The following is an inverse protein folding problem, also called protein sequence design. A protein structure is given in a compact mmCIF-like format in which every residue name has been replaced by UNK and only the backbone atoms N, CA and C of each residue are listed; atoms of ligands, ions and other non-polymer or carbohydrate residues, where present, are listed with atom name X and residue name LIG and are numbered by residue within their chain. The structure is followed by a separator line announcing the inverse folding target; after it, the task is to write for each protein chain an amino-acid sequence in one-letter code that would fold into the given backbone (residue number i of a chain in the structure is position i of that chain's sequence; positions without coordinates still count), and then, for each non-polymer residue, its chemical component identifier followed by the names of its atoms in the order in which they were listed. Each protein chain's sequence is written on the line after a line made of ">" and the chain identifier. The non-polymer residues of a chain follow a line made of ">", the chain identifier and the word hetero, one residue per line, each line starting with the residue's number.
data_IF_737447656925
#
_entry.id   IF_737447656925
#
_cell.length_a   1.000
_cell.length_b   1.000
_cell.length_c   1.000
_cell.angle_alpha   90.00
_cell.angle_beta   90.00
_cell.angle_gamma   90.00
#
_symmetry.space_group_name_H-M   'P 1'
#
loop_
_entity.id
_entity.type
_entity.pdbx_description
1 polymer ?
#
# COMPACT_ATOMS: atom_id res chain seq x y z
N UNK A 1 18.76 -45.23 -6.48
CA UNK A 1 17.60 -45.98 -5.73
C UNK A 1 17.41 -46.13 -4.35
N UNK A 2 16.41 -44.92 -4.29
CA UNK A 2 15.22 -44.96 -3.24
C UNK A 2 14.11 -44.50 -3.27
N UNK A 3 12.83 -45.04 -3.39
CA UNK A 3 11.42 -44.06 -3.78
C UNK A 3 11.36 -43.90 -2.31
N UNK A 4 10.64 -42.94 -2.16
CA UNK A 4 9.94 -42.41 -1.45
C UNK A 4 8.30 -41.90 -2.50
N UNK A 5 7.40 -43.39 -1.98
CA UNK A 5 6.21 -43.17 -1.90
C UNK A 5 5.58 -42.28 -0.29
N UNK A 6 5.12 -41.27 -0.85
CA UNK A 6 4.31 -40.14 0.30
C UNK A 6 2.75 -40.36 -0.37
N UNK A 7 1.93 -41.01 0.46
CA UNK A 7 0.72 -41.34 0.39
C UNK A 7 -0.36 -39.78 0.63
N UNK A 8 -0.60 -39.29 -0.92
CA UNK A 8 -2.16 -38.54 -0.83
C UNK A 8 -3.39 -39.29 -0.41
N UNK A 9 -3.43 -38.72 0.74
CA UNK A 9 -4.88 -38.83 1.66
C UNK A 9 -4.91 -37.86 2.36
N UNK A 10 -5.29 -36.65 2.09
CA UNK A 10 -6.28 -36.04 2.17
C UNK A 10 -7.42 -35.27 2.11
N UNK A 11 -8.53 -36.21 3.10
CA UNK A 11 -9.90 -35.51 2.65
C UNK A 11 -10.02 -34.03 2.40
N UNK A 12 -10.66 -34.24 1.20
CA UNK A 12 -11.53 -33.32 0.35
C UNK A 12 -12.78 -32.90 1.56
N UNK A 13 -12.35 -31.94 2.61
CA UNK A 13 -13.64 -31.35 2.97
C UNK A 13 -14.09 -30.81 2.16
N UNK A 14 -15.49 -30.81 2.04
CA UNK A 14 -16.43 -29.98 1.51
C UNK A 14 -16.35 -28.70 0.79
N UNK A 15 -15.99 -27.91 -0.17
CA UNK A 15 -16.29 -26.69 -0.27
C UNK A 15 -17.59 -26.62 -0.04
N UNK A 16 -17.68 -25.78 0.94
CA UNK A 16 -19.02 -24.63 1.44
C UNK A 16 -18.43 -23.83 0.68
N UNK A 17 -19.31 -23.39 -0.42
CA UNK A 17 -19.70 -22.18 -0.99
C UNK A 17 -20.02 -21.32 -0.01
N UNK A 18 -18.46 -20.86 0.03
CA UNK A 18 -18.77 -18.88 1.17
C UNK A 18 -19.43 -18.30 0.60
N UNK A 19 -21.02 -18.55 0.88
CA UNK A 19 -21.68 -17.35 1.05
C UNK A 19 -21.66 -16.17 0.71
N UNK A 20 -21.60 -15.36 -0.37
CA UNK A 20 -20.94 -13.82 0.25
C UNK A 20 -22.05 -13.55 0.87
N UNK A 21 -21.95 -13.71 2.13
CA UNK A 21 -22.47 -12.38 3.24
C UNK A 21 -22.69 -11.43 2.65
N UNK A 22 -23.48 -10.53 2.27
CA UNK A 22 -23.35 -9.18 2.14
C UNK A 22 -23.14 -8.94 4.05
N UNK A 23 -22.37 -7.99 4.58
CA UNK A 23 -22.34 -7.90 5.97
C UNK A 23 -23.06 -6.66 5.87
N UNK A 24 -24.40 -6.43 6.55
CA UNK A 24 -24.98 -5.27 6.20
C UNK A 24 -24.39 -4.54 6.56
N UNK A 25 -24.60 -2.90 6.44
CA UNK A 25 -24.33 -1.78 7.12
C UNK A 25 -24.72 -2.17 8.25
N UNK A 26 -23.98 -1.88 9.15
CA UNK A 26 -24.41 -2.29 10.88
C UNK A 26 -24.68 -0.69 10.77
N UNK A 27 -25.95 -0.34 11.85
CA UNK A 27 -26.73 0.71 12.14
C UNK A 27 -25.60 0.26 13.77
N UNK A 28 -24.86 1.05 13.69
CA UNK A 28 -24.12 1.38 14.76
C UNK A 28 -25.22 1.91 16.25
N UNK A 29 -25.67 1.18 17.30
CA UNK A 29 -26.99 1.85 18.24
C UNK A 29 -25.77 2.73 19.19
N UNK A 30 -26.20 4.21 19.42
CA UNK A 30 -25.50 5.34 20.01
C UNK A 30 -24.91 4.16 21.63
N UNK A 31 -23.63 3.98 21.50
CA UNK A 31 -23.21 3.52 22.47
C UNK A 31 -22.31 2.63 22.71
N UNK A 32 -22.93 1.77 21.77
CA UNK A 32 -21.82 0.18 21.45
C UNK A 32 -20.81 0.03 20.91
N UNK A 33 -19.59 -0.26 21.04
CA UNK A 33 -18.26 -0.50 20.26
C UNK A 33 -19.05 -0.87 19.21
N UNK A 34 -18.36 -1.15 18.36
CA UNK A 34 -18.53 -1.61 16.59
C UNK A 34 -17.99 -3.07 17.42
N UNK A 35 -18.41 -3.83 16.42
CA UNK A 35 -18.28 -5.66 16.50
C UNK A 35 -16.89 -5.64 15.91
N UNK A 36 -15.81 -5.93 16.49
CA UNK A 36 -14.84 -7.07 16.60
C UNK A 36 -14.94 -8.18 15.88
N UNK A 37 -14.63 -8.29 14.51
CA UNK A 37 -15.18 -9.12 13.91
C UNK A 37 -14.42 -10.82 14.77
N UNK A 38 -14.25 -12.01 14.30
CA UNK A 38 -13.70 -12.86 15.60
C UNK A 38 -12.62 -13.42 15.44
N UNK A 39 -11.76 -12.85 14.34
CA UNK A 39 -10.15 -12.84 13.98
C UNK A 39 -9.19 -11.49 14.26
N UNK A 40 -10.13 -10.52 15.29
CA UNK A 40 -9.82 -9.61 15.99
C UNK A 40 -9.70 -8.07 15.25
N UNK A 41 -10.17 -8.69 14.08
CA UNK A 41 -10.46 -7.43 12.82
C UNK A 41 -11.31 -6.38 13.05
N UNK A 42 -11.57 -5.01 12.88
CA UNK A 42 -12.64 -4.71 12.42
C UNK A 42 -13.10 -4.55 11.48
N UNK A 43 -14.47 -4.84 10.95
CA UNK A 43 -15.37 -4.93 9.64
C UNK A 43 -14.96 -3.76 8.83
N UNK A 44 -14.87 -3.42 7.49
CA UNK A 44 -14.67 -2.59 6.74
C UNK A 44 -16.23 -1.82 6.88
N UNK A 45 -15.93 -0.78 7.30
CA UNK A 45 -17.10 0.12 7.26
C UNK A 45 -17.15 1.60 6.17
N UNK A 46 -18.06 1.65 5.53
CA UNK A 46 -18.78 2.72 4.62
C UNK A 46 -19.47 3.68 5.16
N UNK A 47 -18.86 4.68 5.74
CA UNK A 47 -19.99 5.54 6.22
C UNK A 47 -20.91 6.59 5.28
N UNK A 48 -22.00 6.71 5.15
CA UNK A 48 -22.89 7.70 4.44
C UNK A 48 -22.42 8.96 4.83
N UNK A 49 -21.87 10.02 3.72
CA UNK A 49 -21.77 11.11 3.83
C UNK A 49 -22.72 12.15 5.30
N UNK A 50 -24.09 11.60 5.25
CA UNK A 50 -24.85 12.77 6.33
C UNK A 50 -24.94 11.53 7.52
N UNK A 51 -23.54 10.71 7.77
CA UNK A 51 -23.71 9.69 8.49
C UNK A 51 -23.83 9.94 10.09
N UNK A 52 -24.33 9.30 11.11
CA UNK A 52 -24.72 10.02 12.45
C UNK A 52 -23.14 10.47 13.48
N UNK A 53 -23.46 11.52 13.45
CA UNK A 53 -21.36 11.34 14.69
C UNK A 53 -21.55 10.70 15.68
N UNK A 54 -23.01 9.71 15.67
CA UNK A 54 -21.90 8.62 16.72
C UNK A 54 -21.57 7.48 16.07
N UNK A 55 -21.64 7.66 14.97
CA UNK A 55 -21.38 6.58 14.29
C UNK A 55 -19.50 6.33 14.08
N UNK A 56 -19.20 7.63 13.91
CA UNK A 56 -17.66 7.97 14.24
C UNK A 56 -17.07 7.72 15.63
N UNK A 57 -17.96 8.45 16.35
CA UNK A 57 -17.61 8.62 17.60
C UNK A 57 -16.90 6.62 18.26
N UNK A 58 -18.22 5.77 18.16
CA UNK A 58 -17.87 4.31 18.18
C UNK A 58 -16.98 3.68 17.65
N UNK A 59 -16.70 4.13 16.28
CA UNK A 59 -15.91 3.44 15.66
C UNK A 59 -14.15 4.00 16.06
N UNK A 60 -13.87 5.33 16.55
CA UNK A 60 -12.75 6.31 17.18
C UNK A 60 -12.63 5.49 18.78
N UNK A 61 -13.81 5.29 19.10
CA UNK A 61 -13.10 4.57 20.68
C UNK A 61 -12.70 3.07 20.56
N UNK A 62 -13.23 2.47 19.18
CA UNK A 62 -12.37 1.27 19.39
C UNK A 62 -11.29 1.09 18.33
N UNK A 63 -10.78 1.97 18.64
CA UNK A 63 -9.65 2.20 17.59
C UNK A 63 -8.51 2.48 18.42
N UNK A 64 -8.94 2.89 20.08
CA UNK A 64 -7.72 3.93 20.94
C UNK A 64 -7.92 3.04 21.44
N UNK A 65 -8.98 1.68 22.18
CA UNK A 65 -8.58 0.34 23.12
C UNK A 65 -7.82 -0.59 21.87
N UNK A 66 -7.57 -0.45 20.64
CA UNK A 66 -6.83 -1.26 19.90
C UNK A 66 -5.59 -0.92 20.28
N UNK A 67 -5.46 0.68 20.37
CA UNK A 67 -3.98 1.31 20.57
C UNK A 67 -3.60 1.23 21.87
N UNK A 68 -3.67 1.50 22.94
CA UNK A 68 -3.72 1.09 24.42
C UNK A 68 -2.77 0.03 24.48
N UNK A 69 -2.65 -0.96 24.14
CA UNK A 69 -2.38 -2.59 24.39
C UNK A 69 -0.89 -2.31 24.21
N UNK A 70 0.00 -3.70 23.46
CA UNK A 70 1.32 -3.31 23.54
C UNK A 70 2.22 -2.47 22.63
N UNK A 71 1.18 -1.74 22.36
CA UNK A 71 2.03 -0.76 21.66
C UNK A 71 2.85 0.62 22.30
N UNK A 72 2.37 0.79 23.83
CA UNK A 72 3.19 1.66 24.57
C UNK A 72 4.40 0.68 24.93
N UNK A 73 3.82 0.33 25.22
CA UNK A 73 5.90 -1.41 25.64
C UNK A 73 6.50 -0.98 24.64
N UNK A 74 6.15 -1.07 23.13
CA UNK A 74 7.53 -0.97 22.41
C UNK A 74 7.36 0.04 21.98
N UNK A 75 6.75 1.42 22.37
CA UNK A 75 7.51 2.84 22.11
C UNK A 75 7.98 2.88 23.40
N UNK A 76 7.73 2.36 25.05
CA UNK A 76 8.88 2.68 26.15
C UNK A 76 10.25 2.02 26.09
N UNK A 77 10.11 0.91 25.29
CA UNK A 77 11.73 0.44 24.82
C UNK A 77 12.10 1.35 24.23
N UNK A 78 11.56 1.84 22.45
CA UNK A 78 12.71 2.57 22.00
C UNK A 78 13.11 4.09 22.83
N UNK A 79 12.10 4.17 23.36
CA UNK A 79 12.70 5.42 23.96
C UNK A 79 13.72 5.63 25.00
N UNK A 80 13.28 4.55 25.66
CA UNK A 80 14.58 4.07 26.96
C UNK A 80 15.81 3.68 25.81
N UNK A 81 15.87 3.20 24.80
CA UNK A 81 17.02 2.88 24.20
C UNK A 81 18.24 3.80 24.12
N UNK A 82 19.47 3.57 24.24
CA UNK A 82 20.42 4.64 24.06
C UNK A 82 20.69 4.68 22.34
N UNK A 83 21.23 5.58 21.79
CA UNK A 83 21.62 6.12 20.47
C UNK A 83 22.50 4.70 20.60
N UNK A 84 21.97 4.55 18.75
CA UNK A 84 22.50 2.85 18.15
C UNK A 84 21.86 1.63 17.87
N UNK A 85 22.26 0.53 17.57
CA UNK A 85 21.29 -0.51 16.67
C UNK A 85 20.59 -1.01 18.17
N UNK A 86 19.36 -1.26 17.95
CA UNK A 86 18.28 -2.08 18.71
C UNK A 86 18.63 -3.70 18.29
N UNK A 87 18.49 -4.39 19.18
CA UNK A 87 18.28 -6.17 19.21
C UNK A 87 16.72 -5.82 19.06
N UNK A 88 16.20 -6.54 18.10
CA UNK A 88 14.69 -7.06 17.83
C UNK A 88 14.44 -8.07 17.44
N UNK A 89 13.53 -9.11 17.66
CA UNK A 89 12.76 -10.13 17.29
C UNK A 89 13.15 -10.12 15.69
N UNK A 90 13.29 -9.35 15.14
CA UNK A 90 13.16 -8.95 13.74
C UNK A 90 14.61 -8.67 12.75
N UNK A 91 15.28 -8.52 13.87
CA UNK A 91 16.91 -8.21 13.46
C UNK A 91 17.38 -6.61 13.99
N UNK A 92 18.73 -6.32 14.04
CA UNK A 92 19.61 -5.04 14.48
C UNK A 92 18.64 -4.17 13.43
N UNK A 93 17.59 -3.23 14.54
CA UNK A 93 16.98 -1.94 13.67
C UNK A 93 17.90 -0.40 14.16
N UNK A 94 17.58 -0.11 13.75
CA UNK A 94 18.12 1.67 13.90
C UNK A 94 16.91 2.87 14.00
N UNK A 95 17.02 3.79 14.77
CA UNK A 95 15.98 4.94 14.90
C UNK A 95 16.42 5.81 14.03
N UNK A 96 17.75 6.24 13.32
CA UNK A 96 18.07 7.37 12.49
C UNK A 96 18.52 6.32 11.25
N UNK A 97 17.75 6.71 10.27
CA UNK A 97 18.25 6.41 9.09
C UNK A 97 20.17 6.43 8.40
N UNK A 98 20.75 7.56 9.27
CA UNK A 98 21.87 7.52 9.55
C UNK A 98 22.60 6.78 10.13
N UNK A 99 22.20 6.16 11.33
CA UNK A 99 22.80 5.00 12.31
C UNK A 99 22.95 3.96 11.29
N UNK A 100 21.48 3.60 10.79
CA UNK A 100 21.51 2.32 9.96
C UNK A 100 22.48 2.19 8.61
N UNK A 101 22.56 3.85 8.19
CA UNK A 101 23.32 3.92 6.67
C UNK A 101 25.11 3.44 7.57
N UNK A 102 25.24 4.01 8.19
CA UNK A 102 26.69 4.06 8.77
C UNK A 102 27.36 2.71 9.28
N UNK A 103 26.08 2.20 10.04
CA UNK A 103 26.67 0.62 9.87
C UNK A 103 26.69 -0.95 8.92
N UNK A 104 25.62 0.07 7.44
CA UNK A 104 26.15 -0.73 6.42
C UNK A 104 27.26 -0.50 5.87
N UNK A 105 28.21 0.77 5.89
CA UNK A 105 29.29 1.08 5.23
C UNK A 105 30.00 0.54 6.60
N UNK A 106 30.27 0.34 7.32
CA UNK A 106 30.74 -0.60 8.67
C UNK A 106 31.23 -1.75 8.64
N UNK A 107 30.24 -2.39 8.10
CA UNK A 107 29.89 -3.72 8.16
C UNK A 107 30.56 -4.15 6.50
N UNK A 108 30.75 -3.60 5.28
CA UNK A 108 30.94 -3.53 3.85
C UNK A 108 29.77 -4.53 3.20
N UNK A 109 28.53 -4.14 3.73
CA UNK A 109 27.05 -4.60 3.47
C UNK A 109 26.68 -4.08 1.89
N UNK A 110 27.57 -5.20 0.41
CA UNK A 110 27.20 -4.65 -0.76
C UNK A 110 26.15 -5.34 -1.22
N UNK A 111 25.45 -4.41 -2.35
CA UNK A 111 24.66 -4.76 -3.05
C UNK A 111 25.49 -5.58 -4.89
N UNK A 112 24.44 -6.45 -4.83
CA UNK A 112 24.99 -6.93 -6.28
C UNK A 112 25.04 -5.36 -7.45
N UNK A 113 25.63 -5.87 -8.57
CA UNK A 113 25.79 -4.63 -9.77
C UNK A 113 24.44 -4.22 -9.78
N UNK A 114 24.21 -2.77 -9.75
CA UNK A 114 23.24 -1.80 -10.06
C UNK A 114 22.28 -2.08 -9.12
N UNK A 115 22.80 -2.57 -8.01
CA UNK A 115 21.79 -2.78 -6.75
C UNK A 115 22.43 -1.40 -5.41
N UNK A 116 21.62 -1.07 -4.78
CA UNK A 116 21.51 -0.36 -3.34
C UNK A 116 21.92 -1.31 -2.19
N UNK A 117 22.71 -1.39 -1.54
CA UNK A 117 22.60 -1.29 0.10
C UNK A 117 22.49 0.07 1.29
N UNK A 118 21.36 0.14 1.65
CA UNK A 118 20.29 1.22 2.38
C UNK A 118 19.65 0.61 3.41
N UNK A 119 19.12 1.45 4.17
CA UNK A 119 18.15 1.38 5.07
C UNK A 119 16.95 1.29 4.50
N UNK A 120 15.90 0.72 4.90
CA UNK A 120 14.28 0.49 4.56
C UNK A 120 13.70 0.55 6.08
N UNK A 121 12.75 1.37 6.25
CA UNK A 121 11.46 1.39 7.39
C UNK A 121 10.62 0.96 7.51
N UNK A 122 10.69 -0.10 8.49
CA UNK A 122 9.37 -1.31 8.77
C UNK A 122 8.85 -1.45 10.29
N UNK A 123 7.90 -1.41 10.35
CA UNK A 123 7.13 -1.23 11.77
C UNK A 123 7.75 -2.15 12.49
N UNK A 124 7.73 -2.18 14.23
CA UNK A 124 8.47 -3.25 15.08
C UNK A 124 7.31 -3.45 16.36
N UNK A 125 6.06 -3.62 15.37
CA UNK A 125 5.09 -4.36 16.57
C UNK A 125 4.26 -5.12 15.12
N UNK A 126 3.24 -5.99 15.98
CA UNK A 126 2.12 -6.88 15.91
C UNK A 126 0.90 -6.78 15.54
N UNK A 127 0.56 -5.43 16.33
CA UNK A 127 -0.48 -5.09 16.46
C UNK A 127 -1.35 -4.44 15.42
N UNK A 128 -2.80 -4.54 14.91
CA UNK A 128 -3.16 -3.70 14.37
C UNK A 128 -3.11 -1.70 14.28
N UNK A 129 -3.07 -0.97 13.55
CA UNK A 129 -2.72 0.22 13.76
C UNK A 129 -3.69 0.85 13.27
N UNK A 130 -3.66 2.32 13.17
CA UNK A 130 -4.56 3.49 12.19
C UNK A 130 -3.65 4.63 12.18
N UNK A 131 -4.34 5.50 11.32
CA UNK A 131 -4.11 6.32 10.70
C UNK A 131 -5.14 7.48 10.57
N UNK A 132 -5.26 8.86 10.81
CA UNK A 132 -6.02 9.40 10.05
C UNK A 132 -5.92 10.05 8.68
N UNK A 133 -6.46 9.86 8.24
CA UNK A 133 -6.62 11.05 6.42
C UNK A 133 -7.20 12.14 6.08
N UNK A 134 -8.15 11.87 7.06
CA UNK A 134 -8.72 13.47 6.55
C UNK A 134 -8.91 13.98 7.98
N UNK A 135 -8.71 15.58 7.76
CA UNK A 135 -8.40 16.63 8.90
C UNK A 135 -9.57 17.05 9.38
N UNK A 136 -11.03 16.72 8.48
CA UNK A 136 -12.07 18.17 8.72
C UNK A 136 -13.06 18.08 9.69
N UNK A 137 -13.91 16.47 9.55
CA UNK A 137 -14.64 16.04 10.45
C UNK A 137 -14.60 16.81 11.82
N UNK A 138 -13.61 15.75 12.45
CA UNK A 138 -13.36 15.40 13.65
C UNK A 138 -13.14 16.63 14.47
N UNK A 139 -12.19 17.62 13.83
CA UNK A 139 -11.24 18.32 14.42
C UNK A 139 -12.14 19.69 15.06
N UNK A 140 -12.93 19.64 13.91
CA UNK A 140 -14.14 20.91 13.63
C UNK A 140 -14.76 20.82 15.01
N UNK A 141 -14.98 19.78 15.81
CA UNK A 141 -16.20 19.97 17.05
C UNK A 141 -15.56 20.29 18.24
N UNK A 142 -15.82 21.01 18.61
CA UNK A 142 -15.14 21.56 20.49
C UNK A 142 -15.31 20.59 21.28
N UNK A 143 -16.44 19.73 21.21
CA UNK A 143 -17.03 18.52 22.45
C UNK A 143 -16.21 17.09 22.03
N UNK A 144 -15.25 17.60 20.52
CA UNK A 144 -14.43 15.98 20.64
C UNK A 144 -12.89 16.28 20.75
N UNK A 145 -12.64 17.46 21.36
CA UNK A 145 -11.10 17.76 21.11
C UNK A 145 -10.16 17.05 21.70
N UNK A 146 -10.89 16.20 23.27
CA UNK A 146 -9.58 15.47 23.80
C UNK A 146 -9.99 14.34 23.03
N UNK A 147 -10.84 13.54 21.96
CA UNK A 147 -10.52 12.10 21.37
C UNK A 147 -9.54 12.74 20.35
N UNK A 148 -9.90 14.00 19.62
CA UNK A 148 -8.99 14.13 18.83
C UNK A 148 -7.49 13.91 19.00
N UNK A 149 -7.30 14.77 19.97
CA UNK A 149 -5.66 14.75 20.99
C UNK A 149 -5.12 13.53 21.03
N UNK A 150 -6.15 12.34 21.37
CA UNK A 150 -5.71 10.89 21.53
C UNK A 150 -5.72 10.45 19.93
N UNK A 151 -6.41 10.43 19.27
CA UNK A 151 -6.19 9.91 18.26
C UNK A 151 -4.76 10.72 17.25
N UNK A 152 -4.48 11.60 17.27
CA UNK A 152 -3.40 12.34 16.97
C UNK A 152 -1.94 12.04 17.64
N UNK A 153 -2.17 12.07 18.87
CA UNK A 153 -0.98 11.13 19.85
C UNK A 153 -1.07 9.40 18.89
N UNK A 154 -1.64 9.22 19.18
CA UNK A 154 -1.29 7.31 18.68
C UNK A 154 -1.04 7.96 17.15
N UNK A 155 -1.30 8.25 16.45
CA UNK A 155 -0.80 8.54 14.57
C UNK A 155 0.90 8.75 15.14
N UNK A 156 1.01 10.06 15.85
CA UNK A 156 2.38 10.28 16.27
C UNK A 156 3.49 9.33 16.65
N UNK A 157 2.59 8.03 17.60
CA UNK A 157 3.13 7.36 18.51
C UNK A 157 3.28 6.05 17.47
N UNK A 158 2.45 6.10 16.89
CA UNK A 158 2.68 4.71 15.34
C UNK A 158 3.69 4.94 14.56
N UNK A 159 3.99 6.56 14.07
CA UNK A 159 5.55 6.84 13.34
C UNK A 159 6.43 6.72 14.08
N UNK A 160 6.44 6.12 15.58
CA UNK A 160 7.55 6.18 16.74
C UNK A 160 7.96 4.48 16.95
N UNK A 161 6.83 3.67 16.33
CA UNK A 161 7.15 1.72 16.16
C UNK A 161 7.54 1.39 15.24
N UNK A 162 8.42 2.27 14.64
CA UNK A 162 9.35 2.06 13.40
C UNK A 162 10.72 2.02 13.44
N UNK A 163 11.52 0.98 13.38
CA UNK A 163 12.71 1.03 12.76
C UNK A 163 13.29 1.47 11.76
N UNK A 164 14.81 1.84 11.07
CA UNK A 164 15.14 1.44 9.92
C UNK A 164 15.88 0.05 9.93
N UNK A 165 16.21 -0.79 8.79
CA UNK A 165 16.22 -1.81 8.84
C UNK A 165 17.91 -2.19 7.81
N UNK A 166 18.92 -2.44 7.54
CA UNK A 166 19.50 -2.96 6.26
C UNK A 166 19.01 -3.70 4.91
N UNK A 167 18.93 -3.46 3.92
CA UNK A 167 18.64 -3.85 3.42
C UNK A 167 19.49 -3.67 1.72
N UNK A 168 19.07 -5.45 0.73
CA UNK A 168 19.99 -4.89 -0.20
C UNK A 168 18.49 -4.79 -1.28
N UNK A 169 18.53 -3.37 -2.09
CA UNK A 169 18.41 -3.14 -3.71
C UNK A 169 18.95 -4.17 -4.79
N UNK A 170 18.36 -5.01 -5.19
CA UNK A 170 18.85 -5.35 -6.60
C UNK A 170 17.66 -4.55 -7.73
N UNK A 171 19.13 -4.33 -9.28
CA UNK A 171 18.42 -3.94 -10.47
C UNK A 171 17.11 -4.77 -10.63
N UNK A 172 16.14 -4.13 -10.46
CA UNK A 172 14.92 -4.62 -11.49
C UNK A 172 15.46 -5.05 -12.92
N UNK A 173 16.17 -4.57 -13.69
CA UNK A 173 16.35 -4.24 -15.33
C UNK A 173 17.35 -5.78 -15.40
N UNK A 174 17.73 -6.74 -14.70
CA UNK A 174 18.63 -7.15 -14.53
C UNK A 174 17.85 -8.85 -14.07
N UNK A 175 16.12 -8.73 -13.66
CA UNK A 175 15.47 -9.39 -13.45
C UNK A 175 15.30 -11.06 -13.54
N UNK A 176 16.23 -11.19 -14.72
CA UNK A 176 16.17 -12.32 -15.54
C UNK A 176 17.67 -13.36 -15.04
N UNK A 177 18.01 -12.68 -14.20
CA UNK A 177 19.30 -12.50 -13.69
C UNK A 177 19.07 -13.91 -12.69
N UNK A 178 18.27 -13.01 -11.51
CA UNK A 178 17.50 -13.36 -10.18
C UNK A 178 16.67 -14.52 -10.29
N UNK A 179 15.54 -14.56 -11.43
CA UNK A 179 14.60 -15.32 -11.91
C UNK A 179 14.45 -15.73 -13.30
N UNK A 180 15.46 -16.85 -13.63
CA UNK A 180 15.80 -16.86 -14.98
C UNK A 180 14.04 -17.34 -15.68
N UNK A 181 14.05 -16.44 -17.21
CA UNK A 181 12.77 -16.67 -17.41
C UNK A 181 11.46 -15.89 -17.52
N UNK A 182 12.09 -14.93 -16.29
CA UNK A 182 11.04 -13.71 -16.06
C UNK A 182 11.67 -12.41 -16.56
N UNK A 183 11.06 -11.93 -17.42
CA UNK A 183 11.23 -10.71 -18.09
C UNK A 183 10.12 -9.83 -16.85
N UNK A 184 10.84 -8.51 -16.36
CA UNK A 184 10.39 -7.47 -15.86
C UNK A 184 9.28 -6.73 -16.60
N UNK A 185 9.17 -6.97 -17.78
CA UNK A 185 8.38 -6.66 -19.09
C UNK A 185 7.23 -7.47 -19.33
N UNK A 186 7.01 -8.51 -18.23
CA UNK A 186 5.90 -9.60 -18.42
C UNK A 186 5.42 -9.99 -17.86
N UNK A 187 3.82 -10.13 -18.56
CA UNK A 187 2.53 -10.53 -17.42
C UNK A 187 2.61 -12.00 -16.15
N UNK A 188 3.91 -12.70 -16.35
CA UNK A 188 4.45 -13.72 -16.25
C UNK A 188 5.06 -13.21 -14.70
N UNK A 189 5.92 -12.51 -14.84
CA UNK A 189 7.00 -11.42 -13.93
C UNK A 189 5.73 -10.56 -12.79
N UNK A 190 4.93 -10.00 -13.30
CA UNK A 190 3.51 -9.85 -12.36
C UNK A 190 2.86 -11.02 -11.49
N UNK A 191 2.71 -12.22 -12.41
CA UNK A 191 2.25 -12.99 -11.75
C UNK A 191 2.83 -13.77 -10.98
N UNK A 192 4.00 -14.02 -10.83
CA UNK A 192 4.99 -14.58 -10.07
C UNK A 192 5.54 -13.66 -8.76
N UNK A 193 6.24 -12.41 -8.87
CA UNK A 193 6.61 -11.10 -8.11
C UNK A 193 6.00 -10.45 -7.73
N UNK A 194 4.52 -9.80 -8.40
CA UNK A 194 4.14 -8.97 -7.84
C UNK A 194 4.32 -7.64 -8.22
N UNK A 195 5.09 -7.33 -9.18
CA UNK A 195 6.05 -6.77 -9.57
C UNK A 195 6.30 -6.29 -11.41
N UNK A 196 6.40 -5.29 -11.85
CA UNK A 196 6.76 -4.97 -13.59
C UNK A 196 7.25 -3.72 -13.58
N UNK A 197 7.86 -4.01 -15.18
CA UNK A 197 7.87 -2.22 -15.54
C UNK A 197 7.10 -2.48 -17.32
N UNK A 198 6.09 -1.14 -17.41
CA UNK A 198 5.95 -1.41 -18.19
C UNK A 198 6.62 0.22 -19.33
N UNK A 199 6.86 0.53 -20.85
CA UNK A 199 6.74 1.53 -21.35
C UNK A 199 5.43 1.87 -21.33
N UNK A 200 5.31 3.59 -21.34
CA UNK A 200 4.22 4.65 -21.28
C UNK A 200 4.59 5.80 -21.64
N UNK A 201 4.48 6.11 -22.96
CA UNK A 201 4.50 7.50 -23.49
C UNK A 201 2.76 7.93 -23.40
N UNK A 202 3.21 8.82 -22.29
CA UNK A 202 1.60 9.31 -22.40
C UNK A 202 1.88 10.63 -23.11
N UNK A 203 0.30 11.23 -23.32
CA UNK A 203 0.14 12.37 -23.77
C UNK A 203 -0.61 13.58 -23.25
N UNK A 204 -0.71 13.19 -21.91
CA UNK A 204 -0.81 13.67 -20.81
C UNK A 204 0.37 14.88 -20.26
N UNK A 205 -0.12 16.22 -20.61
CA UNK A 205 1.27 17.12 -20.43
C UNK A 205 1.01 18.26 -19.02
N UNK A 206 0.04 17.85 -18.42
CA UNK A 206 0.07 18.33 -17.01
C UNK A 206 -0.68 17.58 -16.00
N UNK A 207 0.50 16.44 -15.51
CA UNK A 207 0.37 15.67 -14.49
C UNK A 207 -0.81 16.43 -12.99
N UNK A 208 -0.47 17.73 -13.22
CA UNK A 208 -1.28 18.57 -11.81
C UNK A 208 -2.96 18.80 -11.97
N UNK A 209 -2.67 18.96 -13.01
CA UNK A 209 -4.63 19.21 -13.72
C UNK A 209 -5.14 17.46 -13.52
N UNK A 210 -5.86 17.75 -12.44
CA UNK A 210 -6.93 16.30 -12.39
C UNK A 210 -7.77 16.13 -13.15
N UNK A 211 -8.52 17.32 -14.03
CA UNK A 211 -9.15 17.15 -15.04
C UNK A 211 -8.19 16.29 -16.26
N UNK A 212 -7.44 17.05 -16.57
CA UNK A 212 -6.39 16.38 -17.67
C UNK A 212 -6.38 15.10 -17.56
N UNK A 213 -5.42 14.64 -16.41
CA UNK A 213 -5.06 13.46 -16.27
C UNK A 213 -6.32 12.49 -16.05
N UNK A 214 -8.00 12.71 -15.62
CA UNK A 214 -8.76 12.24 -16.00
C UNK A 214 -9.00 11.37 -17.18
N UNK A 215 -9.12 12.92 -17.73
CA UNK A 215 -9.59 12.68 -19.53
C UNK A 215 -8.45 11.99 -20.58
N UNK A 216 -6.93 12.11 -20.01
CA UNK A 216 -6.37 11.76 -20.97
C UNK A 216 -5.48 10.44 -20.78
N UNK A 217 -4.90 10.68 -19.29
CA UNK A 217 -3.50 9.23 -18.57
C UNK A 217 -4.52 8.42 -18.00
N UNK A 218 -5.76 8.63 -17.59
CA UNK A 218 -6.38 7.27 -16.87
C UNK A 218 -6.83 6.42 -18.62
N UNK A 219 -7.36 6.97 -19.35
CA UNK A 219 -7.79 6.13 -20.78
C UNK A 219 -6.53 5.37 -21.36
N UNK A 220 -5.34 5.85 -21.09
CA UNK A 220 -3.89 5.63 -21.63
C UNK A 220 -3.14 4.24 -20.64
N UNK A 221 -3.62 4.61 -19.51
CA UNK A 221 -3.23 3.78 -18.66
C UNK A 221 -4.19 2.21 -18.39
N UNK A 222 -5.51 2.18 -18.73
CA UNK A 222 -6.57 1.31 -18.92
C UNK A 222 -5.99 0.48 -20.50
N UNK A 223 -5.51 1.05 -21.18
CA UNK A 223 -5.34 0.76 -22.29
C UNK A 223 -4.01 0.00 -22.70
N UNK A 224 -2.97 0.64 -21.52
CA UNK A 224 -1.84 -0.27 -21.35
C UNK A 224 -2.16 -1.31 -20.41
N UNK A 225 -3.04 -1.62 -20.07
CA UNK A 225 -3.32 -2.72 -18.58
C UNK A 225 -3.67 -3.62 -19.55
N UNK A 226 -4.63 -3.13 -20.56
CA UNK A 226 -5.54 -4.47 -21.37
C UNK A 226 -4.39 -5.16 -22.86
N UNK A 227 -3.30 -4.35 -23.39
CA UNK A 227 -2.33 -5.15 -23.84
C UNK A 227 -1.00 -5.42 -23.02
N UNK A 228 -1.08 -5.18 -21.74
CA UNK A 228 -0.18 -5.55 -21.18
C UNK A 228 -0.32 -7.29 -20.61
N UNK A 229 -1.96 -7.19 -20.21
CA UNK A 229 -2.35 -8.49 -19.92
C UNK A 229 -3.83 -9.22 -21.13
N UNK A 230 -3.13 -9.79 -21.97
CA UNK A 230 -4.10 -10.48 -22.98
C UNK A 230 -5.44 -11.06 -23.04
N UNK A 231 -5.15 -11.29 -21.38
CA UNK A 231 -6.23 -12.30 -20.90
C UNK A 231 -7.59 -11.84 -20.05
N UNK A 232 -6.74 -10.27 -20.23
CA UNK A 232 -8.08 -9.48 -19.07
C UNK A 232 -8.88 -9.11 -20.26
N UNK A 233 -10.25 -8.74 -19.19
CA UNK A 233 -11.30 -8.27 -20.45
C UNK A 233 -11.88 -6.90 -20.26
N UNK A 234 -11.13 -6.15 -19.02
CA UNK A 234 -11.77 -5.17 -18.60
C UNK A 234 -10.66 -4.52 -17.48
N UNK A 235 -10.38 -2.87 -17.79
CA UNK A 235 -9.49 -2.47 -16.66
C UNK A 235 -10.32 -1.16 -16.18
N UNK A 236 -10.02 -0.48 -14.86
CA UNK A 236 -10.77 0.50 -14.30
C UNK A 236 -9.70 1.16 -13.60
N UNK A 237 -9.29 2.16 -14.49
CA UNK A 237 -8.40 3.34 -13.02
C UNK A 237 -9.40 4.04 -12.64
N UNK A 238 -9.39 4.13 -10.92
CA UNK A 238 -10.12 4.97 -10.52
C UNK A 238 -9.26 5.81 -9.46
N UNK A 239 -8.64 6.14 -9.57
CA UNK A 239 -7.93 7.34 -8.82
C UNK A 239 -6.16 7.37 -8.75
N UNK A 240 -5.35 8.77 -8.79
CA UNK A 240 -4.38 8.96 -9.23
C UNK A 240 -4.12 10.01 -7.71
N UNK A 241 -2.88 10.05 -7.61
CA UNK A 241 -2.24 10.87 -6.26
C UNK A 241 -0.82 11.70 -7.40
N UNK A 242 -0.41 12.53 -7.21
CA UNK A 242 0.99 13.40 -7.61
C UNK A 242 2.04 13.40 -6.46
N UNK A 243 3.27 13.18 -6.33
CA UNK A 243 4.21 13.31 -5.40
C UNK A 243 5.27 14.19 -6.30
N UNK A 244 5.31 15.50 -5.70
CA UNK A 244 6.21 16.33 -5.58
C UNK A 244 6.87 16.81 -4.58
N UNK A 245 7.54 16.75 -3.75
CA UNK A 245 8.10 17.16 -2.63
C UNK A 245 8.42 19.13 -2.59
N UNK A 246 8.83 19.32 -3.90
CA UNK A 246 8.84 20.66 -4.37
C UNK A 246 7.93 21.36 -4.53
N UNK A 247 7.03 20.64 -4.94
CA UNK A 247 5.67 21.66 -5.59
C UNK A 247 5.40 22.43 -4.37
N UNK A 248 5.49 24.09 -5.32
CA UNK A 248 5.18 25.42 -4.94
C UNK A 248 3.84 26.07 -5.32
N UNK A 249 2.84 25.27 -6.31
CA UNK A 249 1.54 25.33 -6.89
C UNK A 249 0.73 26.11 -5.44
N UNK A 250 -0.31 26.73 -5.50
CA UNK A 250 -1.32 27.46 -4.94
C UNK A 250 -1.26 27.29 -3.69
N UNK A 251 -0.30 27.20 -2.82
CA UNK A 251 -0.59 26.59 -1.26
C UNK A 251 -1.43 27.71 -0.59
N UNK A 252 -2.76 28.33 -0.74
CA UNK A 252 -2.98 28.88 -0.10
C UNK A 252 -3.31 28.81 1.30
N UNK A 253 -3.02 29.85 2.25
CA UNK A 253 -2.42 29.49 3.45
C UNK A 253 -3.44 28.86 4.55
N UNK A 254 -4.80 28.30 4.06
CA UNK A 254 -5.50 27.39 3.98
C UNK A 254 -4.86 26.12 3.75
N UNK A 255 -3.99 25.77 5.12
CA UNK A 255 -3.76 23.91 4.69
C UNK A 255 -4.84 22.56 4.52
N UNK A 256 -6.25 23.30 4.95
CA UNK A 256 -6.99 22.97 4.32
C UNK A 256 -7.78 22.56 2.63
N UNK A 257 -6.94 23.75 2.03
CA UNK A 257 -6.65 23.51 0.36
C UNK A 257 -6.02 22.47 -0.27
N UNK A 258 -5.26 21.58 0.24
CA UNK A 258 -4.94 20.17 -0.33
C UNK A 258 -5.62 20.45 -2.36
N UNK A 259 -4.49 20.67 -3.07
CA UNK A 259 -4.73 20.42 -4.30
C UNK A 259 -4.99 19.11 -4.36
N UNK A 260 -6.02 18.08 -4.87
CA UNK A 260 -6.40 16.93 -4.61
C UNK A 260 -6.18 16.03 -5.67
N UNK A 261 -5.12 15.65 -4.85
CA UNK A 261 -4.09 14.38 -5.01
C UNK A 261 -2.82 14.70 -5.67
N UNK A 262 -2.20 16.18 -4.76
CA UNK A 262 -0.74 16.11 -4.71
C UNK A 262 -0.36 16.07 -3.44
N UNK A 263 0.99 15.60 -3.33
CA UNK A 263 1.43 15.18 -1.99
C UNK A 263 3.14 15.47 -2.00
N UNK A 264 3.09 15.89 -0.76
CA UNK A 264 4.69 16.82 -0.74
C UNK A 264 5.92 15.74 0.13
N UNK A 265 5.15 14.70 0.23
CA UNK A 265 6.15 13.18 0.81
C UNK A 265 5.81 12.07 0.14
N UNK A 266 6.68 11.24 0.14
CA UNK A 266 6.77 10.17 -0.45
C UNK A 266 6.61 8.81 1.05
N UNK A 267 5.87 7.89 1.15
CA UNK A 267 5.73 6.91 1.62
C UNK A 267 6.71 5.95 2.19
N UNK A 268 7.59 6.87 3.30
CA UNK A 268 8.77 6.36 3.57
C UNK A 268 9.07 4.58 4.99
N UNK A 269 7.36 4.16 4.79
CA UNK A 269 7.43 3.16 5.72
C UNK A 269 6.99 2.14 4.62
N UNK A 270 7.55 0.51 4.92
CA UNK A 270 7.19 -0.41 4.20
C UNK A 270 5.67 -1.03 4.22
N UNK A 271 4.81 -0.85 3.18
CA UNK A 271 3.33 -1.29 3.07
C UNK A 271 3.02 -2.05 1.88
N UNK A 272 2.05 -2.36 1.96
CA UNK A 272 1.04 -2.41 0.60
C UNK A 272 -0.56 -1.79 1.06
N UNK A 273 -1.17 -0.67 -0.22
CA UNK A 273 -1.95 -0.41 0.06
C UNK A 273 -3.82 -1.10 0.24
N UNK A 274 -3.55 -2.10 -0.09
CA UNK A 274 -4.69 -3.07 0.00
C UNK A 274 -4.33 -4.30 0.95
N UNK A 275 -5.39 -5.19 1.75
CA UNK A 275 -5.38 -5.86 2.36
C UNK A 275 -6.09 -7.12 1.68
N UNK A 276 -6.35 -8.48 2.25
CA UNK A 276 -7.44 -9.29 1.91
C UNK A 276 -9.03 -8.77 1.95
N UNK A 277 -9.15 -8.56 2.96
CA UNK A 277 -11.06 -7.31 2.84
C UNK A 277 -10.62 -6.22 2.40
N UNK A 278 -9.91 -5.08 2.24
CA UNK A 278 -10.32 -4.30 1.80
C UNK A 278 -9.41 -4.47 -0.24
N UNK A 279 -9.23 -4.92 -0.38
CA UNK A 279 -9.30 -5.11 -1.79
C UNK A 279 -10.64 -5.85 -2.52
N UNK A 280 -10.97 -6.88 -2.05
CA UNK A 280 -12.60 -7.27 -2.58
C UNK A 280 -13.49 -5.89 -2.06
N UNK A 281 -13.71 -5.47 -1.07
CA UNK A 281 -14.98 -4.46 -0.70
C UNK A 281 -14.11 -3.04 -1.71
N UNK A 282 -13.04 -2.38 -1.93
CA UNK A 282 -13.42 -1.62 -2.35
C UNK A 282 -13.38 -2.15 -4.01
N UNK A 283 -13.15 -2.81 -4.57
CA UNK A 283 -13.35 -3.28 -5.65
C UNK A 283 -15.04 -3.27 -6.21
N UNK A 284 -15.77 -4.07 -4.78
CA UNK A 284 -17.35 -3.84 -5.15
C UNK A 284 -18.02 -2.36 -5.06
N UNK A 285 -17.12 -1.85 -4.39
CA UNK A 285 -17.48 -0.34 -4.01
C UNK A 285 -17.57 0.58 -5.15
N UNK A 286 -16.59 0.65 -5.94
CA UNK A 286 -16.25 1.49 -7.00
C UNK A 286 -17.28 0.87 -8.23
N UNK A 287 -17.53 -0.73 -8.32
CA UNK A 287 -18.41 -1.16 -9.46
C UNK A 287 -20.16 -0.60 -9.06
N UNK A 288 -20.58 -0.39 -7.91
CA UNK A 288 -21.77 -0.24 -7.57
C UNK A 288 -21.99 0.73 -6.93
N UNK A 289 -21.12 1.78 -6.60
CA UNK A 289 -21.09 3.17 -6.15
C UNK A 289 -20.31 3.94 -7.02
N UNK A 290 -21.18 5.24 -7.12
CA UNK A 290 -20.21 6.44 -7.92
C UNK A 290 -19.60 7.24 -6.98
N UNK A 291 -18.23 6.33 -6.63
CA UNK A 291 -17.29 6.89 -5.17
C UNK A 291 -16.13 7.96 -6.66
N UNK A 292 -16.77 9.28 -5.79
CA UNK A 292 -15.67 10.57 -6.61
C UNK A 292 -15.00 10.20 -8.35
N UNK A 293 -15.60 10.17 -9.04
CA UNK A 293 -14.43 10.77 -10.26
C UNK A 293 -14.11 9.62 -11.41
N UNK A 294 -15.09 8.97 -12.17
CA UNK A 294 -14.92 7.92 -13.02
C UNK A 294 -15.34 8.67 -14.15
N UNK A 295 -15.99 9.71 -14.45
CA UNK A 295 -16.30 9.98 -15.73
C UNK A 295 -17.62 8.99 -16.04
N UNK A 296 -17.92 7.74 -15.39
CA UNK A 296 -18.71 6.80 -16.16
C UNK A 296 -19.82 7.07 -15.67
N UNK A 297 -20.81 7.11 -16.10
CA UNK A 297 -22.48 6.95 -16.12
C UNK A 297 -23.06 5.77 -15.20
N UNK A 298 -22.22 4.60 -16.14
CA UNK A 298 -22.94 3.52 -15.93
C UNK A 298 -22.37 2.88 -14.20
N UNK A 299 -23.34 2.68 -13.42
CA UNK A 299 -22.81 1.65 -11.93
C UNK A 299 -23.97 0.47 -12.69
N UNK A 300 -23.07 -0.94 -12.10
CA UNK A 300 -23.17 -2.52 -12.05
C UNK A 300 -24.70 -2.18 -10.94
N UNK A 301 -24.92 -3.13 -10.99
CA UNK A 301 -26.07 -3.52 -10.23
C UNK A 301 -25.12 -4.51 -9.36
N UNK A 302 -25.60 -5.07 -7.95
CA UNK A 302 -24.65 -5.78 -6.96
C UNK A 302 -24.73 -7.21 -7.94
N UNK A 303 -25.53 -7.38 -7.96
CA UNK A 303 -25.61 -8.99 -9.02
C UNK A 303 -24.28 -9.03 -10.40
N UNK A 304 -24.53 -7.95 -11.35
CA UNK A 304 -23.68 -7.50 -12.04
C UNK A 304 -22.03 -7.28 -11.40
N UNK A 305 -22.16 -6.74 -10.48
CA UNK A 305 -20.31 -6.55 -9.83
C UNK A 305 -20.24 -8.00 -8.99
N UNK A 306 -21.12 -8.86 -8.30
CA UNK A 306 -20.75 -9.87 -7.80
C UNK A 306 -20.30 -10.86 -9.53
N UNK A 307 -21.13 -10.77 -10.33
CA UNK A 307 -20.95 -11.63 -11.52
C UNK A 307 -19.65 -11.61 -12.31
N UNK A 308 -19.29 -10.37 -12.25
CA UNK A 308 -17.69 -9.77 -12.61
C UNK A 308 -16.82 -10.24 -11.59
N UNK A 309 -16.78 -10.07 -10.03
CA UNK A 309 -15.70 -10.40 -8.48
C UNK A 309 -15.57 -12.08 -8.84
N UNK A 310 -16.54 -12.80 -9.27
CA UNK A 310 -16.47 -13.67 -9.43
C UNK A 310 -15.96 -14.83 -10.48
N UNK A 311 -14.52 -14.20 -11.27
CA UNK A 311 -13.55 -13.97 -11.92
C UNK A 311 -12.50 -13.84 -11.41
N UNK A 312 -11.23 -13.86 -12.06
CA UNK A 312 -9.99 -13.44 -11.17
C UNK A 312 -10.11 -11.49 -11.70
N UNK A 313 -9.30 -11.43 -10.60
CA UNK A 313 -9.28 -9.65 -10.34
C UNK A 313 -8.25 -9.46 -9.27
N UNK A 314 -7.50 -8.42 -10.21
CA UNK A 314 -6.87 -7.88 -9.32
C UNK A 314 -6.35 -6.57 -9.39
N UNK A 315 -5.76 -5.65 -8.26
CA UNK A 315 -5.50 -4.07 -8.00
C UNK A 315 -4.01 -4.18 -8.78
N UNK A 316 -3.78 -3.06 -9.44
CA UNK A 316 -2.21 -2.61 -9.85
C UNK A 316 -2.52 -1.38 -9.34
N UNK A 317 -0.92 -0.65 -9.20
CA UNK A 317 -0.84 0.56 -9.15
C UNK A 317 0.27 0.34 -9.76
N UNK A 318 0.52 1.70 -10.24
CA UNK A 318 1.32 1.92 -11.42
C UNK A 318 1.86 3.91 -11.49
N UNK A 319 3.12 3.57 -11.12
CA UNK A 319 4.14 4.89 -10.85
C UNK A 319 4.55 5.00 -11.86
N UNK A 320 4.34 6.17 -12.58
CA UNK A 320 4.63 6.79 -13.66
C UNK A 320 5.62 7.91 -13.49
N UNK A 321 7.18 8.04 -13.30
CA UNK A 321 7.92 9.44 -13.30
C UNK A 321 7.28 10.33 -14.36
N UNK A 322 7.39 11.74 -14.07
CA UNK A 322 7.29 13.02 -14.46
C UNK A 322 8.89 13.10 -15.50
N UNK A 323 9.59 12.76 -14.60
CA UNK A 323 11.27 13.11 -15.72
C UNK A 323 12.40 12.04 -14.74
N UNK A 324 13.41 11.66 -15.49
CA UNK A 324 14.19 10.74 -14.87
C UNK A 324 14.35 10.50 -13.40
N UNK A 325 14.11 9.72 -12.78
CA UNK A 325 13.77 9.40 -11.31
C UNK A 325 15.52 9.64 -10.60
N UNK A 326 16.30 10.23 -9.95
CA UNK A 326 17.50 10.98 -9.58
C UNK A 326 17.31 10.47 -8.21
N UNK A 327 16.73 10.85 -7.49
CA UNK A 327 16.68 10.51 -5.86
C UNK A 327 15.27 10.24 -5.42
N UNK A 328 15.29 9.61 -4.95
CA UNK A 328 13.82 9.07 -3.93
C UNK A 328 13.35 8.08 -4.33
N UNK A 329 13.66 6.78 -5.20
CA UNK A 329 13.20 5.84 -6.36
C UNK A 329 12.00 4.89 -5.33
N UNK A 330 11.80 4.30 -6.19
CA UNK A 330 10.41 3.46 -5.68
C UNK A 330 11.17 2.22 -6.05
N UNK A 331 10.38 1.60 -4.57
CA UNK A 331 11.21 0.52 -4.70
C UNK A 331 10.30 -0.90 -3.98
N UNK A 332 10.25 -1.92 -5.08
CA UNK A 332 9.27 -2.96 -4.35
C UNK A 332 9.75 -4.36 -4.19
N UNK A 333 9.10 -5.04 -3.69
CA UNK A 333 9.10 -6.16 -2.72
C UNK A 333 8.66 -7.02 -3.72
N UNK A 334 9.47 -8.36 -3.74
CA UNK A 334 8.78 -9.89 -4.50
C UNK A 334 8.07 -10.73 -3.75
N UNK A 335 7.02 -11.32 -4.21
CA UNK A 335 6.15 -12.45 -3.42
C UNK A 335 6.40 -13.38 -2.96
N UNK A 336 7.52 -13.90 -3.46
CA UNK A 336 7.99 -15.07 -2.79
C UNK A 336 8.78 -14.97 -1.93
N UNK A 337 9.34 -13.94 -1.55
CA UNK A 337 10.58 -13.02 -0.56
C UNK A 337 9.88 -13.28 0.93
N UNK A 338 8.19 -13.26 0.85
CA UNK A 338 7.15 -12.92 2.28
C UNK A 338 5.65 -13.56 2.09
N UNK A 339 5.69 -14.55 0.86
CA UNK A 339 4.26 -15.07 1.01
C UNK A 339 3.65 -15.32 2.03
N UNK A 340 4.55 -16.34 2.91
CA UNK A 340 4.40 -16.50 4.42
C UNK A 340 4.21 -15.88 5.63
N UNK A 341 4.77 -14.39 4.95
CA UNK A 341 4.79 -13.71 6.39
C UNK A 341 3.27 -12.88 6.75
N UNK A 342 2.73 -12.55 8.25
CA UNK A 342 1.59 -12.49 8.04
C UNK A 342 1.70 -10.79 7.81
N UNK A 343 0.77 -9.89 7.63
CA UNK A 343 0.71 -8.16 7.62
C UNK A 343 -0.02 -8.19 8.61
N UNK A 344 0.05 -6.73 9.21
CA UNK A 344 -0.36 -6.13 10.24
C UNK A 344 -1.56 -4.99 9.55
N UNK A 345 -2.59 -5.38 9.79
CA UNK A 345 -3.53 -4.27 9.25
C UNK A 345 -3.34 -2.66 9.81
N UNK A 346 -3.31 -1.90 9.11
CA UNK A 346 -3.22 -0.30 9.47
C UNK A 346 -4.38 0.53 8.71
N UNK A 347 -5.46 0.73 9.72
CA UNK A 347 -7.08 1.40 9.50
C UNK A 347 -6.89 2.74 9.35
N UNK A 348 -7.06 2.91 8.08
CA UNK A 348 -7.14 4.27 7.19
C UNK A 348 -8.43 4.93 7.56
N UNK A 349 -8.57 6.11 8.56
CA UNK A 349 -9.66 6.61 8.79
C UNK A 349 -9.69 7.83 7.84
N UNK A 350 -10.89 7.86 7.02
CA UNK A 350 -11.01 8.76 6.21
C UNK A 350 -12.69 9.78 7.05
N UNK A 351 -13.01 10.81 5.93
CA UNK A 351 -14.42 10.96 6.48
C UNK A 351 -15.77 10.39 6.41
N UNK A 352 -15.59 9.62 4.97
CA UNK A 352 -16.24 8.83 4.12
C UNK A 352 -16.56 7.36 4.72
N UNK A 353 -15.39 6.84 4.76
CA UNK A 353 -15.04 5.15 5.16
C UNK A 353 -13.70 5.15 6.11
N UNK A 354 -13.79 3.83 6.68
CA UNK A 354 -12.44 3.31 6.87
C UNK A 354 -11.78 2.54 5.91
N UNK A 355 -10.80 2.71 5.50
CA UNK A 355 -9.52 1.91 4.46
C UNK A 355 -8.76 1.02 4.85
N UNK A 356 -8.22 0.09 4.74
CA UNK A 356 -7.13 -0.90 5.42
C UNK A 356 -6.24 -0.95 4.32
N UNK A 357 -5.27 -0.59 4.92
CA UNK A 357 -4.11 -1.03 4.34
C UNK A 357 -2.92 -1.94 5.13
N UNK A 358 -1.90 -1.94 4.55
CA UNK A 358 -0.80 -3.16 5.49
C UNK A 358 0.51 -2.78 6.19
N UNK A 359 0.84 -3.47 6.64
CA UNK A 359 1.93 -2.62 7.33
C UNK A 359 3.46 -4.10 7.35
N UNK A 360 4.09 -4.28 7.52
CA UNK A 360 4.99 -5.53 8.01
C UNK A 360 6.35 -5.10 8.50
N UNK A 361 6.71 -6.56 9.24
CA UNK A 361 7.89 -6.57 9.93
C UNK A 361 8.81 -6.88 9.12
N UNK A 362 10.24 -6.51 9.60
CA UNK A 362 11.75 -6.85 9.23
C UNK A 362 11.62 -8.25 8.67
N UNK A 363 12.04 -8.79 7.63
CA UNK A 363 12.84 -10.03 7.39
C UNK A 363 13.79 -9.81 6.27
N UNK A 364 15.49 -10.11 6.59
CA UNK A 364 16.77 -10.25 5.89
C UNK A 364 16.38 -10.84 4.53
N UNK A 365 15.11 -11.80 4.70
CA UNK A 365 15.38 -12.39 3.05
C UNK A 365 13.99 -11.66 2.29
N UNK A 366 13.69 -10.18 2.95
CA UNK A 366 13.14 -9.73 1.45
C UNK A 366 13.85 -9.27 0.25
N UNK A 367 13.40 -9.36 -1.00
CA UNK A 367 14.06 -10.08 -2.00
C UNK A 367 13.34 -8.38 -2.55
N UNK A 368 14.37 -7.49 -2.16
CA UNK A 368 13.90 -5.97 -2.60
C UNK A 368 14.56 -5.42 -4.34
N UNK A 369 13.94 -4.73 -5.27
CA UNK A 369 13.98 -4.54 -6.83
C UNK A 369 13.83 -2.74 -6.70
N UNK A 370 14.42 -2.11 -7.79
CA UNK A 370 14.27 -0.95 -8.22
C UNK A 370 14.59 -1.07 -9.23
N UNK A 371 13.95 0.47 -10.51
CA UNK A 371 14.41 0.33 -11.15
C UNK A 371 15.50 1.46 -11.65
N UNK A 372 16.94 1.71 -11.78
CA UNK A 372 18.12 2.86 -11.78
C UNK A 372 17.54 3.92 -12.76
N UNK A 373 17.40 4.73 -12.37
CA UNK A 373 17.60 6.06 -12.89
C UNK A 373 16.35 5.78 -14.09
N UNK A 374 15.16 5.56 -13.55
CA UNK A 374 13.32 4.84 -13.99
C UNK A 374 13.35 6.72 -14.90
N UNK A 375 13.14 6.23 -16.30
CA UNK A 375 12.49 7.48 -17.06
C UNK A 375 11.41 7.73 -17.33
N UNK A 376 10.83 8.67 -17.50
CA UNK A 376 9.62 9.49 -17.90
C UNK A 376 8.44 8.65 -18.80
N UNK A 377 9.36 7.63 -19.76
CA UNK A 377 8.49 6.47 -20.48
C UNK A 377 8.30 5.68 -19.54
N UNK A 378 8.53 5.11 -19.01
CA UNK A 378 8.24 4.03 -18.15
C UNK A 378 7.70 4.48 -17.04
N UNK A 379 6.73 2.89 -16.83
CA UNK A 379 5.98 2.92 -15.50
C UNK A 379 6.23 1.48 -14.61
N UNK A 380 6.49 1.85 -13.21
CA UNK A 380 6.39 1.07 -12.56
C UNK A 380 5.22 0.14 -12.51
N UNK A 381 4.66 -1.28 -12.34
CA UNK A 381 3.72 -1.60 -11.69
C UNK A 381 3.78 -2.60 -10.04
N UNK A 382 2.98 -2.47 -9.66
CA UNK A 382 2.83 -3.60 -8.61
C UNK A 382 1.45 -3.96 -8.31
N UNK A 383 1.61 -5.06 -7.79
CA UNK A 383 0.05 -5.48 -7.85
C UNK A 383 -0.04 -5.40 -5.95
N UNK A 384 -1.24 -4.63 -5.77
CA UNK A 384 -1.73 -4.34 -4.42
C UNK A 384 -2.74 -5.47 -3.93
N UNK A 385 -3.35 -6.27 -5.26
CA UNK A 385 -4.22 -7.29 -4.42
C UNK A 385 -4.74 -8.52 -5.60
N UNK A 386 -4.68 -9.65 -5.55
CA UNK A 386 -5.16 -10.49 -6.37
C UNK A 386 -6.42 -11.56 -5.95
N UNK A 387 -7.22 -11.68 -6.14
CA UNK A 387 -8.45 -12.28 -6.07
C UNK A 387 -8.24 -13.90 -6.07
N UNK A 388 -7.14 -14.37 -6.75
CA UNK A 388 -6.72 -15.43 -6.70
C UNK A 388 -6.04 -16.00 -4.95
N UNK A 389 -6.03 -16.78 -4.49
CA UNK A 389 -5.77 -17.23 -3.32
C UNK A 389 -5.05 -18.72 -3.09
N UNK A 390 -4.48 -19.33 -3.90
CA UNK A 390 -4.11 -20.95 -4.22
C UNK A 390 -2.79 -20.39 -3.71
N UNK A 391 -2.07 -19.32 -3.95
CA UNK A 391 -0.84 -19.47 -3.96
C UNK A 391 -0.05 -20.03 -5.62
N UNK A 392 -1.23 -20.19 -6.62
CA UNK A 392 -0.47 -20.03 -8.22
C UNK A 392 0.07 -18.66 -8.34
N UNK A 393 -0.23 -17.86 -7.65
CA UNK A 393 0.09 -16.66 -8.55
C UNK A 393 0.90 -15.33 -6.86
N UNK A 394 1.47 -14.27 -7.16
CA UNK A 394 1.34 -13.57 -6.24
C UNK A 394 0.10 -12.87 -5.67
N UNK A 395 0.08 -12.66 -4.31
CA UNK A 395 -1.10 -11.84 -3.44
C UNK A 395 -0.73 -10.45 -3.66
N UNK A 396 0.25 -9.46 -3.32
CA UNK A 396 0.84 -8.45 -3.53
C UNK A 396 2.01 -8.23 -3.51
N UNK A 397 2.54 -6.85 -3.37
CA UNK A 397 4.54 -6.54 -2.99
C UNK A 397 3.99 -5.13 -2.42
N UNK A 398 5.09 -5.42 -1.51
CA UNK A 398 5.15 -4.60 -0.22
C UNK A 398 5.73 -3.66 -1.18
N UNK A 399 5.78 -1.95 -0.79
CA UNK A 399 6.54 -0.91 -1.44
C UNK A 399 6.85 0.11 -0.44
N UNK A 400 7.92 0.73 -0.50
CA UNK A 400 8.17 2.13 -0.25
C UNK A 400 8.69 3.33 -0.79
N UNK A 401 9.20 4.51 -1.13
CA UNK A 401 10.09 5.10 -0.90
C UNK A 401 11.47 5.14 -0.14
N UNK A 402 12.69 5.22 -0.53
CA UNK A 402 13.76 5.35 0.08
C UNK A 402 14.98 6.33 -0.33
N UNK A 403 15.65 6.65 0.11
CA UNK A 403 17.00 7.80 -0.05
C UNK A 403 17.95 6.79 -0.56
N UNK A 404 18.50 7.24 -1.63
CA UNK A 404 19.43 6.69 -2.50
C UNK A 404 20.69 7.30 -2.28
N UNK A 405 21.77 6.56 -1.30
CA UNK A 405 22.52 7.17 -0.69
C UNK A 405 24.38 7.20 -1.59
N UNK A 406 23.93 7.02 -2.66
CA UNK A 406 25.07 7.22 -3.84
C UNK A 406 24.32 8.06 -5.53
N UNK A 407 23.56 8.68 -5.01
CA UNK A 407 22.83 10.13 -5.49
C UNK A 407 23.57 11.42 -4.96
N UNK A 408 23.83 12.08 -5.77
CA UNK A 408 24.50 13.46 -5.44
C UNK A 408 23.45 14.09 -4.38
N UNK A 409 24.12 14.96 -3.79
CA UNK A 409 23.42 15.81 -2.23
C UNK A 409 22.39 16.72 -2.94
N UNK A 410 22.34 17.26 -4.36
CA UNK A 410 21.73 18.33 -5.25
C UNK A 410 20.76 17.31 -5.99
N UNK A 411 20.67 16.38 -6.25
CA UNK A 411 19.65 15.25 -6.86
C UNK A 411 18.43 15.81 -6.39
N UNK A 412 17.56 16.51 -7.76
CA UNK A 412 16.05 16.33 -7.77
C UNK A 412 14.96 15.22 -7.34
N UNK A 413 14.77 16.08 -6.35
CA UNK A 413 13.75 14.45 -5.70
C UNK A 413 12.65 13.90 -7.00
N UNK A 414 11.92 12.51 -6.21
CA UNK A 414 11.09 12.42 -7.69
C UNK A 414 9.90 12.99 -7.55
N UNK A 415 9.69 12.98 -9.01
CA UNK A 415 8.16 13.37 -9.37
C UNK A 415 7.60 12.38 -9.73
N UNK A 416 6.24 11.97 -9.44
CA UNK A 416 5.43 10.94 -10.26
C UNK A 416 3.79 11.23 -9.71
N UNK A 417 3.43 10.69 -10.43
CA UNK A 417 2.23 10.47 -10.83
C UNK A 417 2.36 8.84 -10.23
N UNK A 418 0.94 8.56 -9.27
CA UNK A 418 0.67 7.25 -9.29
C UNK A 418 -0.81 6.72 -9.67
N UNK A 419 -1.30 6.41 -10.65
CA UNK A 419 -2.34 5.60 -10.03
C UNK A 419 -2.95 3.98 -10.27
N UNK A 420 -4.02 4.48 -9.53
CA UNK A 420 -4.83 3.16 -8.60
C UNK A 420 -5.70 2.12 -9.72
N UNK A 421 -5.05 1.07 -10.39
CA UNK A 421 -6.60 0.72 -10.95
C UNK A 421 -6.79 -0.99 -10.52
N UNK A 422 -7.92 -1.29 -11.00
CA UNK A 422 -8.34 -3.15 -11.23
C UNK A 422 -8.71 -3.47 -12.88
N UNK A 423 -7.87 -4.70 -12.42
CA UNK A 423 -7.98 -5.17 -13.79
C UNK A 423 -8.67 -6.57 -13.71
N UNK A 424 -9.70 -7.39 -14.66
CA UNK A 424 -10.70 -7.70 -14.86
C UNK A 424 -10.44 -8.56 -16.05
N UNK A 425 -10.32 -10.28 -15.36
CA UNK A 425 -10.20 -11.41 -16.29
C UNK A 425 -11.34 -12.19 -16.71
#
# INVERSE_FOLDING_TARGET
>A
MSRFKGSADRVMADSETVSSTYVPSFELTKGQPPPIAANGGLSYMSFDRDGDAGTVAATEAAFVQIAEGEGQAVIDMLESADPGPIETKWGLGFKEYSECLEYIRANNIEAPEGGLALPLRYTVHEQPSYSIVSSNALWRDPDREADAKALRKDERDHGRRCLYFPQILRDARRMEEYHPGLSPNSPECMDKLGVSLAHCDSKCENFYDAAEVERVFYPEIEKLLLEFFPDATDALVYNHDVFDKDYKGDRTEDQDKKIPGVNAGYANLVHNDLNDNSGRVRCRELLTKNLRNFGREQHYTEEQADAKMSRRFMSINLAKPMETVRQNPFVLCAWPSFADQPYITNYRVYDDRVGETTRFTYRPEHDWYWFPQQKSTEVSMLKCYDSITDGSVSRWSFHTACVDPTAPDDAPCRKNVVVRSYVFF
#
